data_IF_290641224276
#
_entry.id   IF_290641224276
#
_cell.length_a   1.000
_cell.length_b   1.000
_cell.length_c   1.000
_cell.angle_alpha   90.00
_cell.angle_beta   90.00
_cell.angle_gamma   90.00
#
_symmetry.space_group_name_H-M   'P 1'
#
loop_
_entity.id
_entity.type
_entity.pdbx_description
1 polymer ?
#
# COMPACT_ATOMS: atom_id res chain seq x y z
N UNK A 1 4.59 -19.46 4.59
CA UNK A 1 3.60 -18.28 5.51
C UNK A 1 2.46 -17.77 4.76
N UNK A 2 1.17 -17.94 5.28
CA UNK A 2 -0.38 -17.34 4.65
C UNK A 2 -0.31 -15.81 4.45
N UNK A 3 -0.52 -15.37 3.23
CA UNK A 3 -0.09 -14.10 2.88
C UNK A 3 -2.03 -13.66 3.06
N UNK A 4 -1.90 -12.84 3.92
CA UNK A 4 -3.24 -11.89 4.68
C UNK A 4 -3.35 -10.38 3.47
N UNK A 5 -4.23 -10.66 2.19
CA UNK A 5 -4.72 -9.28 1.65
C UNK A 5 -6.08 -8.41 2.59
N UNK A 6 -6.08 -7.14 2.81
CA UNK A 6 -7.34 -6.36 3.57
C UNK A 6 -8.63 -7.16 2.85
N UNK A 7 -9.79 -7.27 2.92
CA UNK A 7 -10.92 -7.33 2.90
C UNK A 7 -11.18 -6.29 1.36
N UNK A 8 -11.85 -7.02 0.93
CA UNK A 8 -12.45 -5.95 -0.66
C UNK A 8 -13.18 -5.26 -0.45
N UNK A 9 -12.86 -3.42 -0.11
CA UNK A 9 -13.81 -2.65 -0.13
C UNK A 9 -13.43 -1.59 -1.44
N UNK A 10 -14.12 -0.81 -2.10
CA UNK A 10 -13.64 0.63 -3.30
C UNK A 10 -12.92 1.11 -2.48
N UNK A 11 -13.13 1.51 -1.13
CA UNK A 11 -12.54 2.46 -0.10
C UNK A 11 -10.86 2.12 0.08
N UNK A 12 -10.85 0.45 0.50
CA UNK A 12 -9.80 -0.70 0.63
C UNK A 12 -8.45 -0.53 -0.79
N UNK A 13 -9.10 -1.03 -1.52
CA UNK A 13 -8.79 -1.17 -3.41
C UNK A 13 -8.28 0.61 -3.14
N UNK A 14 -8.35 1.61 -3.02
CA UNK A 14 -8.33 3.14 -3.00
C UNK A 14 -6.80 3.50 -2.28
N UNK A 15 -6.83 2.88 -1.25
CA UNK A 15 -5.78 2.92 -0.06
C UNK A 15 -4.67 1.74 -0.65
N UNK A 16 -4.57 0.62 -1.30
CA UNK A 16 -4.23 -0.13 -1.69
C UNK A 16 -4.61 -1.76 -2.27
N UNK A 17 -3.64 -2.28 -3.36
CA UNK A 17 -4.40 -3.36 -4.19
C UNK A 17 -4.85 -4.61 -2.96
N UNK A 18 -5.71 -4.79 -2.87
CA UNK A 18 -6.58 -5.84 -2.13
C UNK A 18 -6.73 -7.44 -3.07
N UNK A 19 -6.27 -7.18 -4.23
CA UNK A 19 -6.70 -8.13 -4.94
C UNK A 19 -5.62 -9.22 -5.65
N UNK A 20 -5.24 -10.43 -5.56
CA UNK A 20 -4.39 -11.18 -6.18
C UNK A 20 -4.37 -11.24 -7.68
N UNK A 21 -3.09 -10.80 -8.56
CA UNK A 21 -3.11 -11.34 -10.14
C UNK A 21 -3.51 -11.98 -10.66
N UNK A 22 -3.55 -12.97 -10.07
CA UNK A 22 -4.04 -14.61 -10.26
C UNK A 22 -5.84 -14.81 -10.32
N UNK A 23 -6.45 -12.98 -9.82
CA UNK A 23 -7.77 -13.35 -9.70
C UNK A 23 -8.82 -13.52 -11.01
N UNK A 24 -9.79 -14.15 -10.96
CA UNK A 24 -10.86 -14.23 -12.48
C UNK A 24 -11.31 -13.36 -12.61
N UNK A 25 -11.99 -12.75 -14.32
CA UNK A 25 -12.83 -11.69 -14.04
C UNK A 25 -13.11 -12.47 -15.76
N UNK A 26 -14.12 -12.06 -15.76
CA UNK A 26 -14.95 -12.21 -17.30
C UNK A 26 -14.22 -11.50 -18.43
N UNK A 27 -14.15 -11.94 -19.58
CA UNK A 27 -13.74 -11.41 -21.15
C UNK A 27 -14.51 -10.78 -21.22
N UNK A 28 -15.58 -10.31 -21.26
CA UNK A 28 -16.45 -9.06 -21.50
C UNK A 28 -16.00 -7.62 -20.62
N UNK A 29 -15.69 -8.20 -19.46
CA UNK A 29 -15.64 -6.66 -18.53
C UNK A 29 -13.80 -6.64 -19.09
N UNK A 30 -12.95 -7.25 -18.87
CA UNK A 30 -11.42 -7.22 -19.37
C UNK A 30 -11.79 -6.19 -21.08
N UNK A 31 -13.15 -6.86 -21.61
CA UNK A 31 -12.79 -5.65 -23.20
C UNK A 31 -13.37 -4.42 -23.07
N UNK A 32 -14.07 -4.01 -21.76
CA UNK A 32 -14.79 -2.79 -21.49
C UNK A 32 -13.56 -1.74 -21.07
N UNK A 33 -12.18 -2.21 -20.41
CA UNK A 33 -11.82 -1.24 -19.54
C UNK A 33 -10.33 -1.47 -21.02
N UNK A 34 -10.35 -1.88 -21.59
CA UNK A 34 -8.94 -1.97 -22.58
C UNK A 34 -8.06 -2.84 -21.93
N UNK A 35 -8.48 -3.99 -21.54
CA UNK A 35 -7.46 -4.77 -20.93
C UNK A 35 -6.70 -4.01 -19.52
N UNK A 36 -5.11 -4.58 -19.53
CA UNK A 36 -4.41 -4.47 -19.06
C UNK A 36 -3.85 -2.75 -19.61
N UNK A 37 -3.18 -1.54 -19.22
CA UNK A 37 -2.28 -0.72 -19.20
C UNK A 37 -1.17 -0.77 -19.61
N UNK A 38 -1.21 -0.51 -21.05
CA UNK A 38 0.60 -0.90 -21.57
C UNK A 38 1.61 0.16 -21.27
N UNK A 39 0.77 1.26 -20.50
CA UNK A 39 1.78 2.90 -19.77
C UNK A 39 2.72 1.92 -18.28
N UNK A 40 1.41 0.76 -17.60
CA UNK A 40 2.44 0.10 -16.88
C UNK A 40 3.65 -0.42 -16.55
N UNK A 41 4.49 0.08 -17.35
CA UNK A 41 5.83 -0.24 -17.70
C UNK A 41 7.10 -1.09 -16.10
N UNK A 42 6.62 -0.66 -15.44
CA UNK A 42 7.25 -1.01 -14.14
C UNK A 42 6.73 -1.80 -13.50
N UNK A 43 5.01 -2.25 -13.61
CA UNK A 43 4.92 -3.07 -12.14
C UNK A 43 3.20 -2.09 -12.08
N UNK A 44 2.79 -2.70 -11.01
CA UNK A 44 1.38 -2.19 -10.54
C UNK A 44 0.55 -2.54 -11.71
N UNK A 45 0.43 -3.06 -12.84
CA UNK A 45 -0.56 -3.37 -14.51
C UNK A 45 -1.88 -3.86 -13.31
N UNK A 46 -1.70 -4.89 -12.19
CA UNK A 46 -2.91 -5.57 -11.82
C UNK A 46 -3.55 -4.72 -10.88
N UNK A 47 -2.94 -3.99 -10.05
CA UNK A 47 -3.37 -2.73 -9.24
C UNK A 47 -4.50 -1.79 -9.97
N UNK A 48 -3.27 -1.01 -11.15
CA UNK A 48 -4.27 -0.14 -11.94
C UNK A 48 -5.62 -1.08 -12.93
N UNK A 49 -5.72 -2.32 -13.59
CA UNK A 49 -6.52 -2.63 -13.80
C UNK A 49 -7.91 -3.38 -13.12
N UNK A 50 -7.42 -3.39 -11.65
CA UNK A 50 -8.50 -3.61 -10.57
C UNK A 50 -9.01 -2.13 -10.59
N UNK A 51 -8.41 -1.20 -10.09
CA UNK A 51 -9.40 -0.19 -9.86
C UNK A 51 -10.38 0.34 -11.38
N UNK A 52 -9.47 0.09 -12.55
CA UNK A 52 -10.68 0.60 -14.03
C UNK A 52 -11.58 -0.71 -13.97
N UNK A 53 -11.10 -1.77 -13.53
CA UNK A 53 -12.53 -2.86 -13.84
C UNK A 53 -13.72 -2.60 -12.74
N UNK A 54 -13.36 -2.19 -11.34
CA UNK A 54 -14.26 -1.88 -10.39
C UNK A 54 -14.66 -0.47 -9.98
N UNK A 55 -14.27 0.33 -10.43
CA UNK A 55 -14.65 1.73 -9.61
C UNK A 55 -16.04 1.97 -10.28
N UNK A 56 -16.84 1.36 -11.12
CA UNK A 56 -17.85 1.15 -11.62
C UNK A 56 -19.10 0.70 -11.02
N UNK A 57 -18.16 0.33 -9.77
CA UNK A 57 -19.47 -0.76 -8.52
C UNK A 57 -19.63 -1.76 -9.01
N UNK A 58 -18.93 -2.74 -9.70
CA UNK A 58 -18.81 -4.05 -9.99
C UNK A 58 -18.72 -4.90 -8.90
N UNK A 59 -19.03 -6.05 -8.81
CA UNK A 59 -18.49 -7.22 -7.24
C UNK A 59 -17.28 -8.04 -7.49
N UNK A 60 -16.93 -8.00 -6.10
CA UNK A 60 -15.43 -9.26 -5.89
C UNK A 60 -15.89 -10.19 -5.38
N UNK A 61 -15.98 -11.53 -5.32
CA UNK A 61 -16.25 -12.56 -4.88
C UNK A 61 -14.69 -13.33 -4.18
N UNK A 62 -14.56 -13.14 -2.76
CA UNK A 62 -13.25 -13.62 -2.56
C UNK A 62 -14.05 -15.14 -1.71
N UNK A 63 -12.70 -16.28 -2.58
CA UNK A 63 -13.20 -17.85 -2.16
C UNK A 63 -12.51 -17.92 -0.97
N UNK A 64 -12.85 -18.92 0.31
CA UNK A 64 -12.25 -18.79 1.18
C UNK A 64 -11.16 -20.19 1.51
N UNK A 65 -11.38 -20.78 0.44
CA UNK A 65 -10.07 -21.65 0.16
C UNK A 65 -8.88 -21.09 -0.38
N UNK A 66 -7.30 -21.40 -0.19
CA UNK A 66 -6.17 -21.34 -0.24
C UNK A 66 -6.05 -22.04 -1.51
N UNK A 67 -5.94 -21.27 -2.96
CA UNK A 67 -5.87 -21.63 -4.17
C UNK A 67 -5.06 -21.21 -5.03
N UNK A 68 -4.20 -20.45 -4.70
CA UNK A 68 -2.45 -19.58 -5.18
C UNK A 68 -1.55 -19.58 -3.85
N UNK A 69 -0.27 -20.45 -4.55
CA UNK A 69 0.85 -20.03 -3.86
C UNK A 69 2.09 -19.43 -4.84
N UNK A 70 1.95 -18.47 -3.87
CA UNK A 70 3.05 -17.18 -4.41
C UNK A 70 4.52 -17.98 -4.56
N UNK A 71 5.45 -17.73 -5.11
CA UNK A 71 6.78 -18.03 -5.19
C UNK A 71 7.45 -17.08 -4.82
N UNK A 72 8.32 -16.95 -3.73
CA UNK A 72 8.71 -15.54 -3.52
C UNK A 72 9.96 -15.88 -3.71
N UNK A 73 10.94 -15.12 -4.42
CA UNK A 73 12.19 -15.09 -5.45
C UNK A 73 12.93 -13.87 -4.83
N UNK A 74 14.68 -14.08 -4.00
CA UNK A 74 15.24 -12.95 -3.61
C UNK A 74 15.13 -11.67 -5.06
N UNK A 75 15.57 -11.96 -5.99
CA UNK A 75 15.26 -11.38 -7.07
C UNK A 75 14.59 -11.26 -7.47
N UNK A 76 13.75 -11.04 -6.74
CA UNK A 76 12.23 -10.44 -7.72
C UNK A 76 11.93 -9.26 -8.85
N UNK A 77 11.38 -8.69 -9.47
CA UNK A 77 11.33 -7.50 -10.38
C UNK A 77 10.76 -6.46 -9.23
N UNK A 78 9.65 -7.05 -8.14
CA UNK A 78 9.38 -6.43 -7.06
C UNK A 78 10.13 -5.82 -6.00
N UNK A 79 11.62 -6.84 -5.51
CA UNK A 79 12.63 -6.73 -4.68
C UNK A 79 13.35 -5.97 -5.47
N UNK A 80 13.59 -5.73 -6.79
CA UNK A 80 14.57 -4.76 -7.32
C UNK A 80 13.80 -3.13 -7.79
N UNK A 81 12.76 -3.39 -7.60
CA UNK A 81 12.43 -2.42 -8.03
C UNK A 81 12.75 -0.59 -7.46
N UNK A 82 13.29 -0.11 -8.19
CA UNK A 82 13.64 1.15 -7.87
C UNK A 82 12.58 2.37 -7.07
N UNK A 83 12.34 2.59 -5.80
CA UNK A 83 11.46 3.46 -5.32
C UNK A 83 10.79 4.69 -6.26
N UNK A 84 11.51 4.85 -6.99
CA UNK A 84 11.45 6.20 -8.09
C UNK A 84 10.65 5.70 -8.91
N UNK A 85 10.54 4.44 -10.00
CA UNK A 85 9.80 4.14 -10.78
C UNK A 85 8.04 3.60 -9.59
N UNK A 86 8.25 2.85 -8.84
CA UNK A 86 6.74 2.72 -8.31
C UNK A 86 6.24 4.13 -8.09
N UNK A 87 7.00 5.04 -7.75
CA UNK A 87 6.38 6.45 -7.80
C UNK A 87 5.65 6.75 -8.97
N UNK A 88 6.30 6.67 -9.90
CA UNK A 88 5.98 6.67 -11.35
C UNK A 88 4.78 6.48 -11.67
N UNK A 89 4.59 5.36 -11.34
CA UNK A 89 3.34 4.22 -11.47
C UNK A 89 1.97 4.57 -10.21
N UNK A 90 2.57 4.94 -9.38
CA UNK A 90 1.49 5.24 -8.70
C UNK A 90 0.98 6.69 -8.88
N UNK A 91 1.73 7.27 -9.51
CA UNK A 91 1.69 9.42 -9.99
C UNK A 91 0.53 8.73 -11.00
N UNK A 92 0.99 8.07 -11.79
CA UNK A 92 0.54 7.29 -13.40
C UNK A 92 -1.26 6.98 -12.67
N UNK A 93 -1.44 6.05 -12.12
CA UNK A 93 -2.55 5.52 -11.70
C UNK A 93 -3.12 6.95 -10.70
N UNK A 94 -2.67 7.70 -9.70
CA UNK A 94 -3.45 8.51 -9.69
C UNK A 94 -4.01 9.51 -10.54
N UNK A 95 -3.66 9.97 -11.01
CA UNK A 95 -3.90 10.71 -12.64
C UNK A 95 -4.94 10.42 -13.29
N UNK A 96 -4.81 8.89 -13.70
CA UNK A 96 -5.79 8.36 -14.22
C UNK A 96 -7.25 8.28 -13.69
N UNK A 97 -7.30 7.86 -12.51
CA UNK A 97 -8.12 7.59 -11.50
C UNK A 97 -8.48 8.48 -10.83
N UNK A 98 -8.26 9.51 -10.73
CA UNK A 98 -8.40 11.07 -9.54
C UNK A 98 -10.00 11.38 -9.02
N UNK A 99 -10.81 10.77 -10.13
CA UNK A 99 -12.27 10.50 -9.47
C UNK A 99 -12.35 9.53 -8.62
N UNK A 100 -11.63 8.34 -8.96
CA UNK A 100 -12.04 7.29 -7.93
C UNK A 100 -11.35 7.33 -6.29
N UNK A 101 -9.92 8.15 -6.81
CA UNK A 101 -9.56 8.67 -5.55
C UNK A 101 -9.81 9.21 -4.39
N UNK A 102 -10.81 10.38 -5.42
CA UNK A 102 -11.30 11.41 -4.83
C UNK A 102 -12.34 11.06 -3.66
N UNK A 103 -13.05 10.36 -4.79
CA UNK A 103 -14.14 9.57 -3.99
C UNK A 103 -14.05 9.12 -2.66
N UNK A 104 -13.35 8.03 -2.88
CA UNK A 104 -13.15 7.09 -1.50
C UNK A 104 -11.80 7.22 -0.60
N UNK A 105 -11.27 8.34 -1.18
CA UNK A 105 -10.16 9.03 0.19
C UNK A 105 -10.05 9.96 0.42
N UNK A 106 -11.03 11.01 -0.37
CA UNK A 106 -11.63 12.81 0.14
C UNK A 106 -10.85 13.42 -0.84
N UNK A 107 -10.72 15.22 -0.40
CA UNK A 107 -9.92 15.89 -1.18
C UNK A 107 -8.51 15.43 -0.82
N UNK A 108 -7.67 16.41 -1.46
CA UNK A 108 -6.30 16.59 -1.22
C UNK A 108 -6.19 16.93 0.33
N UNK A 109 -7.06 18.16 0.23
CA UNK A 109 -6.78 18.84 1.69
C UNK A 109 -7.17 17.88 2.82
N UNK A 110 -8.53 17.04 2.71
CA UNK A 110 -8.78 16.44 3.89
C UNK A 110 -7.82 15.20 3.76
N UNK A 111 -6.65 15.05 3.14
CA UNK A 111 -5.89 14.13 3.15
C UNK A 111 -4.91 14.86 4.28
N UNK A 112 -4.50 15.94 3.69
CA UNK A 112 -2.83 17.16 3.83
C UNK A 112 -3.80 16.85 5.80
N UNK A 113 -4.88 17.46 6.27
CA UNK A 113 -5.74 17.65 6.93
C UNK A 113 -5.32 16.28 7.89
N UNK A 114 -5.68 15.60 7.63
CA UNK A 114 -5.78 13.88 8.10
C UNK A 114 -3.73 13.83 8.31
N UNK A 115 -2.78 13.90 7.77
CA UNK A 115 -1.83 14.09 7.99
C UNK A 115 -1.10 14.83 8.63
N UNK A 116 -1.75 16.08 8.79
CA UNK A 116 -1.25 17.07 9.90
C UNK A 116 -1.66 16.67 11.60
N UNK A 117 -3.06 16.39 11.70
CA UNK A 117 -3.49 15.67 12.53
C UNK A 117 -2.70 14.46 13.24
N UNK A 118 -2.32 13.34 12.13
CA UNK A 118 -1.82 12.14 12.04
C UNK A 118 0.09 12.71 13.23
N UNK A 119 0.58 14.03 12.69
CA UNK A 119 1.69 14.81 12.97
C UNK A 119 1.70 14.99 14.33
N UNK A 120 0.36 15.94 14.57
CA UNK A 120 0.65 16.20 16.12
C UNK A 120 0.09 15.55 16.90
N UNK A 121 -0.57 14.41 16.80
CA UNK A 121 -0.84 13.24 17.82
C UNK A 121 0.40 12.52 18.16
N UNK A 122 1.20 12.36 16.60
CA UNK A 122 2.50 11.12 17.45
C UNK A 122 3.58 12.45 18.17
N UNK A 123 3.63 13.57 17.72
CA UNK A 123 4.38 14.49 18.68
C UNK A 123 3.87 15.04 20.26
N UNK A 124 2.76 14.70 20.21
CA UNK A 124 2.34 14.62 21.51
C UNK A 124 2.63 13.21 22.40
N UNK A 125 2.44 12.65 21.53
CA UNK A 125 2.79 11.20 22.25
C UNK A 125 4.07 10.99 22.70
N UNK A 126 5.41 11.62 21.19
CA UNK A 126 6.69 11.17 22.02
C UNK A 126 7.57 12.53 22.57
N UNK A 127 6.18 13.46 22.88
CA UNK A 127 6.63 14.03 24.44
C UNK A 127 5.79 14.40 25.48
N UNK A 128 5.22 12.66 25.42
CA UNK A 128 4.90 12.83 26.97
C UNK A 128 5.36 12.04 27.49
N UNK A 129 4.77 12.53 29.21
CA UNK A 129 6.30 12.25 30.50
C UNK A 129 6.20 10.25 30.44
N UNK A 130 5.33 9.61 30.27
CA UNK A 130 5.68 8.20 29.72
C UNK A 130 6.77 7.91 29.02
N UNK A 131 6.86 8.54 27.74
CA UNK A 131 7.55 8.37 26.71
C UNK A 131 9.36 8.81 27.34
N UNK A 132 9.27 10.03 27.50
CA UNK A 132 10.35 10.77 28.14
C UNK A 132 10.87 9.70 29.61
N UNK A 133 9.76 9.39 30.60
CA UNK A 133 10.50 8.94 31.17
C UNK A 133 11.26 7.02 31.04
N UNK A 134 10.52 6.40 30.09
CA UNK A 134 11.18 5.46 29.39
C UNK A 134 12.55 5.80 28.65
N UNK A 135 12.64 6.57 27.95
CA UNK A 135 13.88 6.86 27.34
C UNK A 135 14.69 7.56 28.26
N UNK A 136 14.49 8.06 29.19
CA UNK A 136 15.46 7.92 30.41
C UNK A 136 16.09 6.98 31.35
N UNK A 137 15.40 6.09 31.37
CA UNK A 137 15.33 4.45 32.01
C UNK A 137 16.05 3.60 31.45
N UNK A 138 16.19 3.83 29.52
CA UNK A 138 16.61 3.14 28.16
C UNK A 138 18.11 3.79 27.89
N UNK A 139 18.07 5.40 27.96
CA UNK A 139 19.62 5.44 27.80
C UNK A 139 20.76 5.06 28.29
N UNK A 140 20.55 4.86 29.55
CA UNK A 140 22.05 3.36 29.83
C UNK A 140 22.16 2.43 29.16
N UNK A 141 21.39 1.61 29.01
CA UNK A 141 21.20 0.42 28.11
C UNK A 141 21.29 0.72 26.79
N UNK A 142 21.19 1.90 26.02
CA UNK A 142 21.38 2.26 24.61
C UNK A 142 22.89 2.34 24.67
N UNK A 143 23.43 3.49 25.19
CA UNK A 143 24.94 3.69 25.32
C UNK A 143 25.79 2.58 26.03
N UNK A 144 25.73 1.59 26.56
CA UNK A 144 26.17 0.32 26.72
C UNK A 144 26.18 -0.01 25.63
N UNK A 145 24.93 -0.58 24.90
CA UNK A 145 25.04 -1.58 23.49
C UNK A 145 25.85 -0.90 22.32
N UNK A 146 25.61 1.07 21.76
CA UNK A 146 26.76 1.40 21.47
C UNK A 146 28.11 0.93 21.65
N UNK A 147 28.61 1.15 23.06
CA UNK A 147 30.05 0.64 23.62
C UNK A 147 30.43 -0.82 22.85
N UNK A 148 29.75 -1.69 23.25
CA UNK A 148 30.02 -3.07 22.67
C UNK A 148 29.81 -2.78 21.35
N UNK A 149 29.13 -2.27 20.31
CA UNK A 149 29.15 -2.02 18.86
C UNK A 149 30.40 -1.42 18.02
N UNK A 150 30.95 -0.63 18.99
CA UNK A 150 32.22 0.35 18.68
C UNK A 150 33.60 -1.04 18.61
N UNK A 151 33.39 -1.64 19.66
CA UNK A 151 34.26 -2.69 20.41
C UNK A 151 34.74 -3.82 19.30
N UNK A 152 34.22 -4.21 17.97
CA UNK A 152 33.62 -5.16 17.20
C UNK A 152 34.21 -4.21 15.83
#
# INVERSE_FOLDING_TARGET
GKWHLPEFSLENLAKKNCIFCSAFYKKEDWKKVNGYDVNMIYGLEDYEFWISLLKNKNTVKKLPQTLFYYRVKENSMLANLKSERINKMFNYISKKHTDFFLEYLGSFNELFLLQENSLKKYDKLLNSKKIKFLEFILKPYDNFIKYIKQKK
#
